data_IF_458285270637
#
_entry.id   IF_458285270637
#
_cell.length_a   1.000
_cell.length_b   1.000
_cell.length_c   1.000
_cell.angle_alpha   90.00
_cell.angle_beta   90.00
_cell.angle_gamma   90.00
#
_symmetry.space_group_name_H-M   'P 1'
#
loop_
_entity.id
_entity.type
_entity.pdbx_description
1 polymer ?
#
# COMPACT_ATOMS: atom_id res chain seq x y z
N UNK A 1 -30.47 -10.16 1.07
CA UNK A 1 -29.62 -10.44 0.26
C UNK A 1 -28.67 -9.32 0.20
N UNK A 2 -27.82 -9.44 0.87
CA UNK A 2 -26.35 -8.84 0.91
C UNK A 2 -25.79 -7.78 -0.14
N UNK A 3 -25.67 -6.52 -0.49
CA UNK A 3 -25.35 -6.76 -2.17
C UNK A 3 -23.82 -7.17 -1.96
N UNK A 4 -23.06 -7.50 -2.44
CA UNK A 4 -21.70 -8.05 -2.83
C UNK A 4 -20.86 -6.90 -2.92
N UNK A 5 -19.94 -7.22 -1.96
CA UNK A 5 -19.05 -5.93 -2.29
C UNK A 5 -18.40 -5.80 -3.08
N UNK A 6 -17.96 -4.32 -3.52
CA UNK A 6 -17.69 -3.53 -4.61
C UNK A 6 -16.04 -3.74 -4.49
N UNK A 7 -15.15 -4.67 -3.55
CA UNK A 7 -14.26 -5.48 -3.72
C UNK A 7 -14.07 -6.56 -4.37
N UNK A 8 -14.23 -6.24 -5.66
CA UNK A 8 -13.66 -7.38 -6.21
C UNK A 8 -12.67 -8.66 -5.95
N UNK A 9 -11.47 -7.68 -5.55
CA UNK A 9 -10.45 -8.52 -4.94
C UNK A 9 -10.44 -9.32 -3.45
N UNK A 10 -11.41 -8.52 -3.03
CA UNK A 10 -11.27 -9.58 -1.45
C UNK A 10 -11.51 -10.98 -1.16
N UNK A 11 -10.96 -11.48 -0.66
CA UNK A 11 -10.84 -13.54 -0.40
C UNK A 11 -12.10 -13.93 -0.74
N UNK A 12 -13.02 -13.27 0.03
CA UNK A 12 -14.28 -14.08 -0.83
C UNK A 12 -14.73 -14.16 -1.95
N UNK A 13 -14.50 -12.86 -2.64
CA UNK A 13 -14.87 -12.52 -4.23
C UNK A 13 -13.75 -13.84 -4.32
N UNK A 14 -12.61 -13.45 -4.62
CA UNK A 14 -11.26 -14.47 -5.19
C UNK A 14 -12.06 -16.28 -5.24
N UNK A 15 -12.32 -16.75 -4.16
CA UNK A 15 -12.57 -17.74 -3.69
C UNK A 15 -13.79 -18.25 -4.22
N UNK A 16 -14.95 -17.66 -4.43
CA UNK A 16 -16.37 -17.75 -4.72
C UNK A 16 -16.86 -17.54 -6.46
N UNK A 17 -15.63 -16.25 -6.52
CA UNK A 17 -16.24 -15.59 -8.48
C UNK A 17 -14.50 -16.39 -9.25
N UNK A 18 -14.30 -16.74 -10.20
CA UNK A 18 -13.52 -16.77 -11.19
C UNK A 18 -13.53 -15.77 -11.84
N UNK A 19 -14.56 -14.89 -12.14
CA UNK A 19 -14.55 -13.84 -12.65
C UNK A 19 -14.26 -12.65 -12.04
N UNK A 20 -13.73 -12.75 -10.38
CA UNK A 20 -13.13 -11.62 -9.69
C UNK A 20 -11.92 -10.87 -10.20
N UNK A 21 -11.38 -11.28 -10.90
CA UNK A 21 -10.01 -10.64 -11.74
C UNK A 21 -10.74 -9.71 -12.75
N UNK A 22 -11.00 -10.47 -13.82
CA UNK A 22 -11.63 -9.80 -14.73
C UNK A 22 -12.84 -8.37 -14.23
N UNK A 23 -13.79 -8.99 -13.70
CA UNK A 23 -14.37 -7.87 -13.01
C UNK A 23 -13.90 -6.61 -12.56
N UNK A 24 -12.74 -7.31 -12.19
CA UNK A 24 -11.38 -5.86 -11.10
C UNK A 24 -11.08 -5.31 -12.39
N UNK A 25 -10.65 -5.42 -13.51
CA UNK A 25 -10.20 -5.00 -14.74
C UNK A 25 -11.06 -4.36 -15.43
N UNK A 26 -12.06 -4.84 -15.17
CA UNK A 26 -13.54 -3.71 -15.84
C UNK A 26 -13.98 -2.82 -15.16
N UNK A 27 -13.70 -3.12 -14.17
CA UNK A 27 -14.17 -1.70 -12.88
C UNK A 27 -13.10 -0.86 -12.94
N UNK A 28 -11.87 -1.04 -12.77
CA UNK A 28 -10.42 0.13 -12.89
C UNK A 28 -10.63 0.37 -14.40
N UNK A 29 -11.50 0.17 -15.25
CA UNK A 29 -11.15 0.74 -16.60
C UNK A 29 -12.41 1.57 -17.30
N UNK A 30 -13.61 1.63 -16.33
CA UNK A 30 -14.39 2.41 -16.19
C UNK A 30 -13.97 4.08 -15.56
N UNK A 31 -13.21 3.91 -14.82
CA UNK A 31 -12.69 5.24 -14.53
C UNK A 31 -11.88 6.23 -15.17
N UNK A 32 -11.10 5.60 -15.86
CA UNK A 32 -10.16 6.94 -17.09
C UNK A 32 -11.24 7.18 -17.94
N UNK A 33 -12.22 6.17 -18.43
CA UNK A 33 -13.17 5.76 -19.20
C UNK A 33 -14.20 6.84 -19.24
N UNK A 34 -14.76 6.81 -17.50
CA UNK A 34 -15.59 7.66 -17.10
C UNK A 34 -14.97 9.73 -17.12
N UNK A 35 -13.61 9.45 -16.64
CA UNK A 35 -12.83 11.11 -17.15
C UNK A 35 -12.44 11.38 -18.18
N UNK A 36 -12.44 10.77 -19.44
CA UNK A 36 -12.30 10.69 -20.61
C UNK A 36 -13.43 11.08 -21.48
N UNK A 37 -14.74 10.68 -21.09
CA UNK A 37 -15.84 11.41 -21.20
C UNK A 37 -16.12 12.92 -20.40
N UNK A 38 -15.98 12.81 -19.41
CA UNK A 38 -15.66 14.20 -18.59
C UNK A 38 -14.62 15.60 -19.45
N UNK A 39 -13.74 15.15 -20.28
CA UNK A 39 -13.04 15.72 -20.76
C UNK A 39 -13.08 15.90 -22.18
N UNK A 40 -14.13 14.64 -22.67
CA UNK A 40 -14.50 15.42 -24.17
C UNK A 40 -15.64 15.82 -24.41
N UNK A 41 -16.38 16.09 -23.04
CA UNK A 41 -17.76 16.72 -23.45
C UNK A 41 -17.95 18.29 -22.60
N UNK A 42 -17.19 18.21 -21.23
CA UNK A 42 -17.01 19.52 -21.04
C UNK A 42 -15.68 20.73 -21.23
N UNK A 43 -14.85 19.76 -21.82
CA UNK A 43 -13.67 20.53 -22.25
C UNK A 43 -12.80 19.73 -23.80
N UNK A 44 -13.99 19.83 -24.70
CA UNK A 44 -13.67 19.65 -26.33
C UNK A 44 -12.23 20.08 -26.78
N UNK A 45 -12.26 21.52 -26.56
CA UNK A 45 -10.64 22.06 -26.97
C UNK A 45 -9.40 21.08 -26.53
N UNK A 46 -9.31 21.17 -25.50
CA UNK A 46 -8.31 20.07 -24.30
C UNK A 46 -8.30 18.66 -24.99
N UNK A 47 -9.17 18.27 -25.45
CA UNK A 47 -9.56 16.78 -25.84
C UNK A 47 -9.07 16.71 -26.75
N UNK A 48 -9.11 17.77 -27.78
CA UNK A 48 -8.79 17.83 -29.16
C UNK A 48 -6.61 18.05 -28.73
N UNK A 49 -6.88 18.40 -28.17
CA UNK A 49 -5.04 18.97 -27.68
C UNK A 49 -4.36 17.63 -27.43
N UNK A 50 -5.15 17.06 -26.16
CA UNK A 50 -4.54 15.45 -25.94
C UNK A 50 -4.14 14.60 -27.05
N UNK A 51 -5.07 14.80 -28.21
CA UNK A 51 -5.02 14.01 -29.31
C UNK A 51 -4.35 14.60 -30.28
N UNK A 52 -3.46 15.31 -30.62
CA UNK A 52 -3.09 16.34 -31.49
C UNK A 52 -1.70 15.28 -31.61
N UNK A 53 -0.95 15.00 -30.29
CA UNK A 53 0.49 13.88 -30.43
C UNK A 53 0.11 12.81 -31.37
N UNK A 54 -0.91 12.45 -31.16
CA UNK A 54 -1.56 10.79 -31.87
C UNK A 54 -1.01 9.85 -30.31
N UNK A 55 -1.56 8.85 -31.06
CA UNK A 55 -1.36 7.78 -30.02
C UNK A 55 0.16 7.00 -29.46
N UNK A 56 1.47 7.26 -29.83
CA UNK A 56 2.42 7.06 -29.33
C UNK A 56 2.62 7.98 -28.52
N UNK A 57 2.41 9.24 -28.36
CA UNK A 57 2.15 10.46 -27.51
C UNK A 57 1.77 10.07 -26.18
N UNK A 58 0.54 9.89 -26.34
CA UNK A 58 -0.28 8.88 -25.31
C UNK A 58 0.51 7.85 -24.31
N UNK A 59 1.38 7.08 -25.47
CA UNK A 59 1.62 5.49 -24.73
C UNK A 59 3.03 5.92 -24.35
N UNK A 60 3.82 7.17 -24.63
CA UNK A 60 5.08 7.56 -24.35
C UNK A 60 4.60 8.43 -22.39
N UNK A 61 4.08 9.10 -22.82
CA UNK A 61 3.09 9.79 -21.11
C UNK A 61 2.62 8.89 -20.86
N UNK A 62 1.99 8.12 -20.33
CA UNK A 62 1.72 6.78 -19.58
C UNK A 62 2.96 6.07 -19.08
N UNK A 63 3.84 5.80 -19.61
CA UNK A 63 4.99 5.36 -19.27
C UNK A 63 5.91 6.26 -18.48
N UNK A 64 5.40 7.61 -19.44
CA UNK A 64 6.55 8.34 -17.96
C UNK A 64 5.57 8.66 -16.58
N UNK A 65 4.38 8.55 -16.92
CA UNK A 65 3.55 8.87 -15.37
C UNK A 65 3.73 7.23 -14.45
N UNK A 66 3.90 6.42 -15.23
CA UNK A 66 4.00 5.43 -14.49
C UNK A 66 5.56 4.61 -13.52
N UNK A 67 6.38 5.58 -14.51
CA UNK A 67 8.06 5.90 -13.81
C UNK A 67 8.05 7.05 -12.79
N UNK A 68 7.14 7.97 -12.73
CA UNK A 68 6.98 8.90 -11.29
C UNK A 68 6.41 7.99 -10.44
N UNK A 69 5.03 7.18 -10.75
CA UNK A 69 4.30 6.70 -10.04
C UNK A 69 5.29 5.38 -8.97
N UNK A 70 6.01 4.85 -9.98
CA UNK A 70 6.64 3.90 -9.31
C UNK A 70 7.70 4.47 -7.94
N UNK A 71 8.28 5.92 -8.23
CA UNK A 71 8.93 6.14 -7.13
C UNK A 71 7.98 6.73 -6.41
N UNK A 72 6.55 7.38 -6.44
CA UNK A 72 5.62 7.95 -6.09
C UNK A 72 5.19 6.62 -5.06
N UNK A 73 5.12 5.24 -5.64
CA UNK A 73 4.73 4.22 -4.86
C UNK A 73 5.32 4.00 -3.78
N UNK A 74 6.84 3.94 -4.15
CA UNK A 74 7.99 3.41 -3.09
C UNK A 74 7.84 4.74 -1.64
N UNK A 75 7.33 5.88 -1.89
CA UNK A 75 7.55 6.75 -1.04
C UNK A 75 6.03 6.84 -0.24
N UNK A 76 5.35 6.75 -0.80
CA UNK A 76 3.91 6.21 -0.05
C UNK A 76 3.91 5.19 0.46
N UNK A 77 4.52 4.29 0.33
CA UNK A 77 4.38 2.88 1.22
C UNK A 77 5.28 2.89 2.59
N UNK A 78 6.45 3.75 2.01
CA UNK A 78 7.78 3.74 2.97
C UNK A 78 7.24 4.80 4.31
N UNK A 79 6.61 5.76 4.14
CA UNK A 79 6.29 6.95 4.48
C UNK A 79 4.91 7.38 4.81
N UNK A 80 3.86 7.29 3.83
CA UNK A 80 2.38 7.40 4.63
C UNK A 80 1.99 6.01 5.09
N UNK A 81 2.39 4.71 4.19
CA UNK A 81 1.70 3.47 5.29
C UNK A 81 2.51 2.85 6.72
N UNK A 82 4.01 2.98 6.27
CA UNK A 82 4.92 2.54 7.29
C UNK A 82 4.85 3.63 8.21
N UNK A 83 5.38 5.02 8.22
CA UNK A 83 5.76 5.89 8.77
C UNK A 83 4.88 6.52 9.66
N UNK A 84 3.34 6.42 9.24
CA UNK A 84 2.55 7.27 9.35
C UNK A 84 2.56 8.83 9.02
N UNK A 85 3.51 9.36 8.34
CA UNK A 85 3.82 11.14 8.27
C UNK A 85 2.77 11.96 8.60
N UNK A 86 1.98 11.73 7.58
CA UNK A 86 0.32 12.47 7.42
C UNK A 86 -0.38 11.69 8.44
N UNK A 87 -0.90 12.82 9.20
CA UNK A 87 -1.95 12.39 10.44
C UNK A 87 -3.40 12.12 10.13
N UNK A 88 -3.75 12.48 8.99
CA UNK A 88 -5.20 12.93 8.68
C UNK A 88 -5.20 11.65 7.39
N UNK A 89 -3.84 11.04 7.14
CA UNK A 89 -3.90 9.65 6.29
C UNK A 89 -3.86 8.24 7.09
N UNK A 90 -3.91 8.39 8.47
CA UNK A 90 -3.53 7.40 9.60
C UNK A 90 -4.44 6.28 9.15
N UNK A 91 -5.91 6.07 8.99
CA UNK A 91 -6.34 5.21 8.50
C UNK A 91 -5.65 4.40 7.42
N UNK A 92 -4.93 4.69 6.81
CA UNK A 92 -4.23 4.00 5.49
C UNK A 92 -3.03 3.19 6.16
N UNK A 93 -2.13 3.87 7.30
CA UNK A 93 -1.57 3.36 7.77
C UNK A 93 -1.98 2.41 9.04
N UNK A 94 -2.69 2.46 9.47
CA UNK A 94 -2.90 1.51 10.22
C UNK A 94 -3.66 0.36 9.58
N UNK A 95 -4.62 0.31 8.85
CA UNK A 95 -4.95 -0.90 7.72
C UNK A 95 -3.78 -1.38 7.23
N UNK A 96 -2.55 -1.13 6.90
CA UNK A 96 -1.50 -1.04 6.23
C UNK A 96 -1.11 -2.02 7.41
N UNK A 97 -0.50 -1.29 8.68
CA UNK A 97 -0.08 -1.77 9.51
C UNK A 97 -0.58 -3.06 10.43
N UNK A 98 -2.21 -3.12 10.22
CA UNK A 98 -3.02 -4.70 10.39
C UNK A 98 -2.82 -5.85 9.59
N UNK A 99 -2.60 -5.00 8.39
CA UNK A 99 -1.78 -6.44 7.31
C UNK A 99 -0.88 -7.01 7.58
N UNK A 100 -0.06 -5.91 8.13
CA UNK A 100 1.50 -6.89 8.13
C UNK A 100 1.76 -7.35 9.51
N UNK A 101 0.92 -7.04 10.05
CA UNK A 101 0.61 -7.49 12.15
C UNK A 101 0.18 -9.47 11.71
N UNK A 102 -1.11 -9.29 10.61
CA UNK A 102 -1.78 -10.60 10.34
C UNK A 102 -0.68 -11.74 9.48
N UNK A 103 0.26 -10.96 7.96
CA UNK A 103 0.97 -11.70 7.19
C UNK A 103 2.28 -11.72 8.06
N UNK A 104 2.72 -11.58 9.13
CA UNK A 104 4.31 -11.42 9.94
C UNK A 104 5.27 -12.40 9.52
N UNK A 105 6.29 -12.61 9.21
CA UNK A 105 7.38 -13.16 8.98
C UNK A 105 8.19 -12.64 10.16
N UNK A 106 8.51 -13.80 11.09
CA UNK A 106 9.69 -13.77 12.22
C UNK A 106 10.45 -14.82 12.58
N UNK A 107 11.54 -14.79 13.22
CA UNK A 107 12.97 -15.54 13.43
C UNK A 107 12.95 -15.53 14.75
N UNK A 108 12.13 -16.00 15.90
CA UNK A 108 12.05 -16.29 16.98
C UNK A 108 13.18 -17.34 17.69
N UNK A 109 14.35 -18.25 16.91
CA UNK A 109 15.50 -19.08 16.48
C UNK A 109 15.72 -19.78 15.58
N UNK A 110 15.88 -20.74 15.56
CA UNK A 110 16.71 -21.85 14.22
C UNK A 110 15.47 -22.01 13.26
N UNK A 111 14.38 -21.41 13.08
CA UNK A 111 13.18 -21.17 12.20
C UNK A 111 12.60 -20.21 12.12
N UNK A 112 11.89 -19.99 10.58
CA UNK A 112 10.77 -18.91 10.45
C UNK A 112 9.66 -19.20 10.98
N UNK A 113 8.67 -18.54 11.32
CA UNK A 113 7.37 -18.71 11.37
C UNK A 113 6.76 -17.69 10.74
N UNK A 114 6.31 -17.93 9.57
CA UNK A 114 5.44 -17.43 8.72
C UNK A 114 3.92 -17.29 8.50
N UNK A 115 3.24 -16.17 8.71
CA UNK A 115 2.04 -16.27 8.34
C UNK A 115 1.74 -15.38 7.30
N UNK A 116 2.52 -15.61 6.19
CA UNK A 116 2.44 -14.51 5.28
C UNK A 116 1.27 -14.78 4.12
N UNK A 117 1.00 -15.98 3.41
CA UNK A 117 -0.33 -16.78 2.98
C UNK A 117 -1.71 -15.78 3.16
N UNK A 118 -2.54 -14.90 2.73
CA UNK A 118 -3.44 -14.63 2.68
C UNK A 118 -4.92 -15.65 2.66
N UNK A 119 -5.43 -16.83 3.39
CA UNK A 119 -5.60 -18.12 3.63
C UNK A 119 -7.57 -17.80 4.01
N UNK A 120 -8.00 -16.78 4.72
CA UNK A 120 -9.20 -17.09 4.85
C UNK A 120 -9.45 -14.82 5.25
N UNK A 121 -10.79 -14.54 5.68
CA UNK A 121 -11.24 -13.43 4.96
C UNK A 121 -10.91 -12.47 6.44
N UNK A 122 -10.06 -12.77 7.51
CA UNK A 122 -9.40 -11.51 8.11
C UNK A 122 -8.27 -11.35 8.17
N UNK A 123 -7.52 -12.47 7.28
CA UNK A 123 -6.30 -11.96 6.92
C UNK A 123 -6.28 -10.90 5.19
N UNK A 124 -7.99 -11.32 4.65
CA UNK A 124 -8.07 -10.62 3.71
C UNK A 124 -8.85 -9.16 3.81
N UNK A 125 -9.28 -8.94 4.56
CA UNK A 125 -9.55 -7.05 5.33
C UNK A 125 -9.15 -6.27 5.54
N UNK A 126 -7.85 -6.63 5.61
CA UNK A 126 -6.70 -5.38 5.10
C UNK A 126 -5.36 -5.59 4.27
N UNK A 127 -6.08 -6.51 3.25
CA UNK A 127 -5.18 -6.88 2.45
C UNK A 127 -5.09 -5.85 0.37
N UNK A 128 -6.27 -5.35 0.70
CA UNK A 128 -6.53 -4.68 -0.63
C UNK A 128 -7.34 -3.29 -0.05
N UNK A 129 -6.74 -2.08 -1.26
CA UNK A 129 -7.27 -0.59 -0.79
C UNK A 129 -8.71 -0.73 -1.09
N UNK A 130 -9.39 0.25 -0.48
CA UNK A 130 -11.11 0.37 -0.58
C UNK A 130 -11.55 0.55 -2.14
N UNK A 131 -13.03 -0.17 -2.57
CA UNK A 131 -12.80 -0.16 -3.78
C UNK A 131 -13.18 1.53 -4.69
N UNK A 132 -13.00 2.80 -3.60
CA UNK A 132 -13.30 3.71 -3.98
C UNK A 132 -11.72 4.79 -3.69
N UNK A 133 -10.57 3.53 -3.67
CA UNK A 133 -9.11 4.79 -3.52
C UNK A 133 -8.68 4.58 -5.01
N UNK A 134 -9.15 4.30 -6.15
CA UNK A 134 -8.72 4.80 -7.10
C UNK A 134 -9.51 6.11 -7.45
N UNK A 135 -10.43 6.49 -6.94
CA UNK A 135 -10.99 7.46 -7.07
C UNK A 135 -10.56 8.92 -6.53
N UNK A 136 -10.31 8.80 -5.34
CA UNK A 136 -9.22 9.44 -4.32
C UNK A 136 -8.01 9.84 -5.15
N UNK A 137 -7.57 9.08 -5.75
CA UNK A 137 -5.89 8.77 -6.17
C UNK A 137 -5.97 9.80 -7.45
N UNK A 138 -6.99 9.72 -8.47
CA UNK A 138 -7.35 10.25 -9.15
C UNK A 138 -8.09 11.72 -8.76
N UNK A 139 -8.53 12.09 -7.77
CA UNK A 139 -9.27 13.11 -7.63
C UNK A 139 -8.11 14.44 -6.80
N UNK A 140 -7.11 13.43 -6.12
CA UNK A 140 -5.57 13.98 -5.16
C UNK A 140 -5.00 14.42 -6.89
N UNK A 141 -4.65 13.82 -7.21
CA UNK A 141 -3.48 13.55 -8.60
C UNK A 141 -3.89 14.65 -9.85
N UNK A 142 -5.06 15.40 -9.56
CA UNK A 142 -6.15 15.79 -10.91
C UNK A 142 -5.28 17.51 -11.19
N UNK A 143 -5.62 17.83 -9.91
CA UNK A 143 -5.10 19.13 -9.80
C UNK A 143 -3.58 19.19 -10.51
N UNK A 144 -2.40 18.50 -10.29
CA UNK A 144 -1.30 18.29 -10.75
C UNK A 144 -0.98 17.75 -12.45
N UNK A 145 -2.55 17.10 -12.66
CA UNK A 145 -1.98 16.71 -13.91
C UNK A 145 -2.84 17.74 -14.83
N UNK A 146 -4.04 18.90 -14.85
CA UNK A 146 -4.18 20.09 -14.67
C UNK A 146 -3.27 20.82 -14.95
N UNK A 147 -2.58 21.42 -14.07
CA UNK A 147 -1.34 22.20 -14.57
C UNK A 147 -0.39 21.81 -15.03
N UNK A 148 0.58 21.06 -15.54
CA UNK A 148 0.77 20.62 -16.31
C UNK A 148 0.66 20.20 -17.78
N UNK A 149 -1.03 19.87 -17.92
CA UNK A 149 -1.45 19.80 -18.83
C UNK A 149 -2.06 21.06 -19.67
N UNK A 150 -1.98 21.95 -18.82
CA UNK A 150 -2.26 23.50 -19.39
C UNK A 150 -0.79 23.75 -19.57
N UNK A 151 0.53 23.84 -18.81
CA UNK A 151 1.73 24.06 -19.04
C UNK A 151 2.05 23.71 -20.60
N UNK A 152 1.32 22.48 -20.94
CA UNK A 152 2.24 21.32 -22.26
C UNK A 152 0.92 21.26 -22.82
N UNK A 153 0.72 22.22 -23.17
CA UNK A 153 -1.16 21.42 -24.32
C UNK A 153 -0.89 20.54 -25.47
N UNK A 154 0.35 20.36 -25.98
CA UNK A 154 0.54 19.26 -27.03
C UNK A 154 0.82 17.88 -26.53
N UNK A 155 0.97 17.32 -25.15
CA UNK A 155 1.79 16.80 -24.39
C UNK A 155 0.01 15.76 -24.07
N UNK A 156 0.06 15.12 -24.27
CA UNK A 156 -1.13 13.94 -23.62
C UNK A 156 -1.60 13.83 -21.91
N UNK A 157 -1.51 14.65 -21.13
CA UNK A 157 -0.84 14.62 -19.83
C UNK A 157 -2.40 13.96 -19.15
N UNK A 158 -3.38 14.94 -19.35
CA UNK A 158 -4.49 14.33 -19.01
C UNK A 158 -5.02 12.80 -18.96
N UNK A 159 -4.98 12.33 -20.58
CA UNK A 159 -5.26 10.84 -20.91
C UNK A 159 -4.17 10.27 -20.59
N UNK A 160 -2.61 10.62 -20.41
CA UNK A 160 -1.72 9.28 -20.70
C UNK A 160 -1.89 9.19 -18.38
N UNK A 161 -1.70 10.76 -18.05
CA UNK A 161 -2.06 10.47 -16.42
C UNK A 161 -2.85 9.49 -15.60
N UNK A 162 -4.04 9.84 -16.18
CA UNK A 162 -5.14 8.96 -15.55
C UNK A 162 -5.02 7.36 -16.23
N UNK A 163 -4.73 7.01 -17.28
CA UNK A 163 -4.45 5.67 -17.81
C UNK A 163 -3.14 5.41 -16.89
N UNK A 164 -1.97 5.85 -16.67
CA UNK A 164 -0.87 5.66 -15.60
C UNK A 164 -1.47 5.66 -14.13
N UNK A 165 -2.49 6.34 -13.14
CA UNK A 165 -3.09 6.48 -11.77
C UNK A 165 -3.42 5.09 -12.08
N UNK A 166 -4.69 4.53 -13.35
CA UNK A 166 -5.35 3.28 -13.10
C UNK A 166 -4.53 1.90 -13.29
N UNK A 167 -3.34 2.05 -14.42
CA UNK A 167 -2.94 0.94 -14.65
C UNK A 167 -1.74 0.66 -13.15
N UNK A 168 -1.24 1.88 -12.60
CA UNK A 168 -0.62 1.31 -11.05
C UNK A 168 -1.15 0.66 -10.31
N UNK A 169 -2.45 1.53 -10.21
CA UNK A 169 -3.57 1.08 -8.80
C UNK A 169 -3.70 -0.60 -9.22
N UNK A 170 -4.69 -0.83 -10.72
CA UNK A 170 -4.35 -2.31 -10.69
C UNK A 170 -3.31 -3.19 -10.60
N UNK A 171 -2.35 -2.74 -11.05
CA UNK A 171 -0.64 -3.45 -10.89
C UNK A 171 -0.66 -3.72 -9.63
N UNK A 172 -0.55 -2.59 -8.65
CA UNK A 172 -0.73 -2.94 -7.05
C UNK A 172 -1.35 -3.84 -6.43
N UNK A 173 -2.55 -3.19 -6.51
CA UNK A 173 -3.91 -4.60 -5.93
C UNK A 173 -3.25 -5.67 -6.52
N UNK A 174 -3.09 -6.33 -7.54
CA UNK A 174 -3.01 -7.52 -8.52
C UNK A 174 -1.82 -8.21 -8.14
N UNK A 175 -0.79 -7.54 -8.37
CA UNK A 175 0.52 -7.82 -7.45
C UNK A 175 0.35 -8.23 -6.24
N UNK A 176 0.11 -7.55 -5.35
CA UNK A 176 -0.31 -8.16 -3.71
C UNK A 176 -0.50 -8.56 -3.88
N UNK A 177 -1.93 -8.97 -4.23
CA UNK A 177 -2.58 -10.44 -3.64
C UNK A 177 -2.36 -11.54 -3.99
N UNK A 178 -1.53 -11.40 -5.45
CA UNK A 178 -0.67 -12.32 -5.88
C UNK A 178 0.17 -12.83 -4.82
N UNK A 179 0.98 -12.16 -4.76
CA UNK A 179 2.19 -12.09 -3.43
C UNK A 179 2.07 -13.00 -2.11
N UNK A 180 0.50 -12.75 -1.84
CA UNK A 180 -0.28 -13.19 -1.05
C UNK A 180 -0.96 -14.72 -1.25
N UNK A 181 -0.76 -14.94 -1.92
CA UNK A 181 -1.47 -16.93 -2.58
C UNK A 181 -0.13 -17.66 -1.89
N UNK A 182 -1.11 -19.42 -1.77
CA UNK A 182 -0.30 -19.85 -0.83
C UNK A 182 0.83 -20.44 -1.66
N UNK A 183 1.93 -20.74 -0.86
CA UNK A 183 3.07 -21.62 -1.47
C UNK A 183 2.94 -22.57 -2.25
N UNK A 184 2.10 -23.34 -1.53
CA UNK A 184 2.11 -25.27 -1.91
C UNK A 184 0.77 -24.94 -3.24
N UNK A 185 -0.32 -24.45 -3.54
CA UNK A 185 -1.37 -24.19 -3.79
C UNK A 185 -1.36 -23.38 -5.48
N UNK A 186 0.40 -22.35 -5.62
CA UNK A 186 0.04 -21.53 -6.70
C UNK A 186 1.70 -21.17 -6.80
N UNK A 187 1.70 -21.41 -5.87
CA UNK A 187 3.82 -20.51 -6.10
C UNK A 187 4.45 -21.82 -6.90
N UNK A 188 4.13 -22.97 -6.02
CA UNK A 188 5.69 -24.40 -5.72
C UNK A 188 5.78 -24.40 -7.27
N UNK A 189 4.75 -24.67 -8.37
CA UNK A 189 4.66 -24.79 -9.50
C UNK A 189 5.40 -24.06 -10.39
N UNK A 190 5.19 -22.66 -10.27
CA UNK A 190 6.08 -21.82 -10.92
C UNK A 190 7.47 -21.56 -10.64
N UNK A 191 7.82 -21.76 -9.28
CA UNK A 191 9.07 -21.41 -9.06
C UNK A 191 10.12 -22.28 -8.84
N UNK A 192 9.42 -23.71 -8.86
CA UNK A 192 10.16 -25.17 -10.10
C UNK A 192 9.84 -25.26 -11.24
N UNK A 193 9.61 -24.48 -11.91
CA UNK A 193 9.78 -24.51 -13.60
C UNK A 193 10.98 -23.99 -13.84
N UNK A 194 11.22 -25.01 -15.19
CA UNK A 194 12.35 -24.78 -15.56
C UNK A 194 13.23 -23.55 -15.64
N UNK A 195 12.18 -22.70 -16.78
CA UNK A 195 12.44 -21.34 -17.82
C UNK A 195 12.62 -20.62 -16.94
N UNK A 196 11.24 -20.34 -15.93
CA UNK A 196 11.03 -19.06 -15.19
C UNK A 196 10.78 -19.16 -13.88
N UNK A 197 11.65 -19.98 -12.97
CA UNK A 197 11.60 -20.54 -11.94
C UNK A 197 12.38 -19.73 -10.43
N UNK A 198 13.10 -19.40 -11.32
CA UNK A 198 14.10 -18.22 -10.92
C UNK A 198 13.71 -16.65 -10.53
N UNK A 199 12.88 -16.32 -11.54
CA UNK A 199 12.37 -15.45 -11.99
C UNK A 199 10.96 -15.07 -10.69
N UNK A 200 10.28 -15.52 -10.57
CA UNK A 200 9.01 -16.43 -9.72
C UNK A 200 9.81 -16.02 -8.29
N UNK A 201 10.73 -17.26 -8.25
CA UNK A 201 11.00 -17.34 -6.66
C UNK A 201 11.27 -15.53 -6.34
N UNK A 202 12.55 -14.59 -6.70
CA UNK A 202 12.67 -13.48 -6.67
C UNK A 202 11.47 -12.55 -6.34
N UNK A 203 10.47 -12.42 -7.18
CA UNK A 203 8.96 -11.93 -7.37
C UNK A 203 8.59 -12.67 -5.61
N UNK A 204 8.36 -14.00 -5.73
CA UNK A 204 7.85 -14.29 -4.07
C UNK A 204 8.60 -13.94 -3.18
N UNK A 205 9.97 -13.87 -2.91
CA UNK A 205 10.98 -13.67 -1.69
C UNK A 205 10.97 -12.39 -1.79
N UNK A 206 10.70 -11.60 -2.61
CA UNK A 206 11.40 -9.83 -2.43
C UNK A 206 10.19 -9.69 -1.55
N UNK A 207 8.46 -10.05 -1.88
CA UNK A 207 7.50 -9.32 -0.70
C UNK A 207 7.55 -10.04 0.68
N UNK A 208 8.10 -10.90 0.47
CA UNK A 208 8.26 -11.98 2.06
C UNK A 208 9.50 -11.07 2.69
N UNK A 209 10.04 -10.62 1.73
CA UNK A 209 11.43 -9.86 2.26
C UNK A 209 10.55 -8.42 3.33
N UNK A 210 9.82 -8.11 2.43
CA UNK A 210 9.50 -6.73 3.40
C UNK A 210 7.96 -7.25 4.11
N UNK A 211 7.72 -7.82 4.23
CA UNK A 211 6.80 -8.57 5.59
C UNK A 211 8.01 -9.27 6.65
N UNK A 212 8.91 -9.69 6.50
CA UNK A 212 9.80 -9.80 7.32
C UNK A 212 10.72 -8.28 7.99
N UNK A 213 10.98 -7.79 7.12
CA UNK A 213 11.48 -6.74 7.66
C UNK A 213 10.64 -5.13 6.67
N UNK A 214 10.31 -4.67 7.20
CA UNK A 214 9.24 -3.14 6.25
C UNK A 214 10.10 -2.26 6.07
N UNK A 215 11.43 -2.67 6.33
CA UNK A 215 12.10 -1.44 5.69
C UNK A 215 12.72 -1.40 4.27
N UNK A 216 12.76 -2.89 3.52
CA UNK A 216 12.96 -3.00 2.32
C UNK A 216 12.14 -3.01 1.62
N UNK A 217 12.32 -3.49 0.08
CA UNK A 217 11.17 -3.79 -0.49
C UNK A 217 9.87 -2.81 -0.68
N UNK A 218 10.07 -1.49 -1.13
CA UNK A 218 8.37 -0.96 -1.02
C UNK A 218 7.52 -0.73 -2.62
N UNK A 219 8.39 -1.24 -3.31
CA UNK A 219 7.48 -0.96 -4.78
C UNK A 219 6.85 -2.64 -4.01
N UNK A 220 5.64 -2.28 -4.55
CA UNK A 220 4.62 -4.02 -5.36
C UNK A 220 4.33 -3.67 -6.60
N UNK A 221 3.82 -2.91 -7.21
CA UNK A 221 4.12 -2.71 -8.63
C UNK A 221 5.02 -2.19 -9.41
N UNK A 222 5.61 -1.31 -8.45
CA UNK A 222 6.69 -0.65 -8.84
C UNK A 222 6.84 -0.14 -10.57
N UNK A 223 7.72 0.09 -11.36
CA UNK A 223 7.24 -0.13 -12.73
C UNK A 223 7.06 -1.15 -13.43
N UNK A 224 5.77 -1.72 -13.86
CA UNK A 224 5.16 -2.79 -14.83
C UNK A 224 6.01 -4.14 -13.68
N UNK A 225 5.67 -4.20 -12.54
CA UNK A 225 6.15 -5.43 -11.72
C UNK A 225 7.47 -5.56 -11.51
N UNK A 226 8.77 -4.52 -12.06
CA UNK A 226 9.94 -4.45 -11.54
C UNK A 226 10.08 -3.37 -10.37
N UNK A 227 10.95 -3.57 -9.02
CA UNK A 227 11.18 -2.95 -8.35
C UNK A 227 11.97 -1.54 -8.03
N UNK A 228 11.90 -1.23 -9.67
CA UNK A 228 12.98 -0.18 -10.02
C UNK A 228 13.43 1.11 -8.73
N UNK A 229 12.26 1.68 -8.38
CA UNK A 229 12.56 2.56 -6.89
C UNK A 229 13.25 2.01 -6.13
N UNK A 230 13.18 0.38 -5.63
CA UNK A 230 13.84 0.06 -4.73
C UNK A 230 15.16 -0.34 -4.99
N UNK A 231 15.78 -0.51 -6.19
CA UNK A 231 17.19 -1.02 -6.82
C UNK A 231 18.00 0.23 -6.86
N UNK A 232 17.04 1.69 -7.27
CA UNK A 232 17.88 2.95 -7.31
C UNK A 232 18.08 3.67 -6.19
N UNK A 233 16.85 3.67 -5.07
CA UNK A 233 17.42 3.71 -3.82
C UNK A 233 17.81 2.97 -2.73
N UNK A 234 18.58 1.79 -2.98
CA UNK A 234 19.01 0.80 -2.11
C UNK A 234 18.54 0.49 -1.25
N UNK A 235 17.14 -0.07 -1.49
CA UNK A 235 16.52 -0.77 -0.48
C UNK A 235 15.81 -2.49 -0.92
N UNK A 236 16.34 -2.09 -2.06
CA UNK A 236 16.19 -3.92 -2.44
C UNK A 236 17.16 -4.59 -1.76
N UNK A 237 16.20 -5.87 -1.36
CA UNK A 237 16.42 -7.34 -0.65
C UNK A 237 15.60 -8.89 -1.38
N UNK A 238 17.11 -9.60 -1.27
CA UNK A 238 16.61 -10.21 -1.64
C UNK A 238 16.49 -11.83 -0.72
N UNK A 239 15.97 -12.18 -0.24
CA UNK A 239 16.57 -13.71 0.65
C UNK A 239 16.68 -14.62 0.03
N UNK A 240 17.72 -15.04 0.60
CA UNK A 240 18.35 -16.27 0.36
C UNK A 240 17.70 -17.57 0.10
N UNK A 241 17.01 -18.21 0.85
CA UNK A 241 16.23 -18.83 1.10
C UNK A 241 14.45 -18.48 1.40
N UNK A 242 13.52 -18.83 0.76
CA UNK A 242 12.25 -18.66 0.63
C UNK A 242 11.98 -18.38 2.45
N UNK A 243 10.91 -17.55 2.65
CA UNK A 243 10.85 -17.39 4.09
C UNK A 243 9.25 -18.30 4.55
N UNK A 244 9.05 -19.39 4.12
CA UNK A 244 8.24 -20.45 4.52
C UNK A 244 8.16 -20.63 5.87
N UNK A 245 7.30 -20.92 6.48
CA UNK A 245 6.92 -21.52 7.76
C UNK A 245 7.67 -22.71 7.83
N UNK A 246 8.26 -22.58 8.70
CA UNK A 246 8.94 -23.59 9.50
C UNK A 246 10.56 -23.88 8.62
N UNK A 247 10.59 -22.80 7.68
CA UNK A 247 11.88 -23.02 7.03
C UNK A 247 13.46 -22.57 7.68
N UNK A 248 14.62 -23.26 7.67
CA UNK A 248 15.68 -22.60 8.22
C UNK A 248 15.72 -21.14 8.47
N UNK A 249 15.69 -20.86 9.86
CA UNK A 249 15.69 -19.68 9.85
C UNK A 249 17.44 -19.37 10.66
N UNK A 250 18.56 -18.43 10.11
CA UNK A 250 19.33 -17.91 10.99
C UNK A 250 19.53 -16.45 10.91
N UNK A 251 20.10 -15.81 12.58
CA UNK A 251 20.34 -14.38 12.93
C UNK A 251 21.01 -13.55 11.58
N UNK A 252 21.62 -14.30 10.89
CA UNK A 252 22.63 -13.51 9.51
C UNK A 252 21.30 -13.66 8.22
N UNK A 253 20.60 -14.64 7.92
CA UNK A 253 19.60 -14.29 7.58
C UNK A 253 18.39 -13.50 7.63
N UNK A 254 18.19 -13.09 8.95
CA UNK A 254 17.30 -11.46 9.13
C UNK A 254 17.84 -10.04 9.27
N UNK A 255 19.58 -10.32 9.49
CA UNK A 255 20.20 -9.41 9.29
C UNK A 255 20.35 -8.88 8.20
N UNK A 256 21.05 -9.95 7.11
CA UNK A 256 20.93 -9.42 5.49
C UNK A 256 19.27 -8.62 5.01
N UNK A 257 18.39 -8.80 6.09
CA UNK A 257 17.13 -8.18 5.11
C UNK A 257 17.20 -6.76 5.72
N UNK A 258 17.84 -6.64 6.37
CA UNK A 258 18.20 -4.92 6.51
C UNK A 258 18.75 -4.17 5.59
N UNK A 259 17.87 -3.00 5.00
CA UNK A 259 18.29 -2.50 3.87
C UNK A 259 19.00 -1.23 4.79
N UNK A 260 20.42 -0.76 3.76
CA UNK A 260 20.56 0.75 4.60
C UNK A 260 20.18 1.47 3.18
N UNK A 261 19.52 2.40 2.84
CA UNK A 261 19.22 3.27 2.16
C UNK A 261 19.99 3.96 1.43
N UNK A 262 20.30 4.41 0.01
CA UNK A 262 20.88 5.60 -0.30
C UNK A 262 20.77 7.18 0.44
N UNK A 263 21.30 8.01 -0.02
CA UNK A 263 20.41 9.62 -0.19
C UNK A 263 19.91 10.07 -1.37
N UNK A 264 18.54 10.03 -1.14
CA UNK A 264 18.40 10.99 0.27
C UNK A 264 17.00 10.09 1.28
N UNK A 265 17.07 8.93 0.90
CA UNK A 265 15.94 8.25 1.87
C UNK A 265 16.97 8.37 3.12
N UNK A 266 17.88 7.87 3.20
CA UNK A 266 18.32 7.38 5.09
C UNK A 266 18.66 8.69 5.82
N UNK A 267 19.01 10.13 4.73
CA UNK A 267 18.38 11.26 5.47
C UNK A 267 16.92 11.91 6.44
N UNK A 268 16.07 11.10 5.04
CA UNK A 268 14.66 11.10 5.38
C UNK A 268 14.11 10.38 6.47
N UNK A 269 14.53 9.38 6.41
CA UNK A 269 14.86 7.86 7.39
C UNK A 269 15.18 8.60 8.78
N UNK A 270 16.60 9.04 9.04
CA UNK A 270 16.74 9.63 10.05
C UNK A 270 16.15 10.70 10.72
N UNK A 271 15.71 11.55 9.41
CA UNK A 271 14.72 12.41 10.22
C UNK A 271 13.32 12.35 10.71
N UNK A 272 12.79 11.05 10.47
CA UNK A 272 11.90 10.44 10.79
C UNK A 272 11.85 10.09 11.84
N UNK A 273 12.98 9.04 12.47
CA UNK A 273 13.37 8.54 13.57
C UNK A 273 13.30 9.81 14.74
N UNK A 274 14.06 10.88 13.81
CA UNK A 274 14.42 12.11 15.70
C UNK A 274 12.80 12.50 15.37
N UNK A 275 12.08 12.74 14.37
CA UNK A 275 10.82 13.08 15.17
C UNK A 275 9.95 12.09 15.67
N UNK A 276 9.61 11.12 15.66
CA UNK A 276 9.19 10.00 16.52
C UNK A 276 9.90 10.15 17.65
N UNK A 277 10.97 9.96 18.17
CA UNK A 277 11.21 10.19 19.01
C UNK A 277 11.33 11.07 20.07
N UNK A 278 10.87 12.60 19.35
CA UNK A 278 10.35 14.02 20.39
C UNK A 278 9.24 13.38 20.26
N UNK A 279 8.25 12.96 19.62
CA UNK A 279 6.62 12.71 19.84
C UNK A 279 6.39 12.20 20.87
N UNK A 280 7.32 11.29 21.40
CA UNK A 280 7.00 10.00 22.42
C UNK A 280 7.55 10.73 23.39
N UNK A 281 8.17 11.60 23.56
CA UNK A 281 8.76 12.64 24.76
C UNK A 281 7.95 13.07 25.06
N UNK A 282 7.19 13.73 24.04
CA UNK A 282 6.23 15.07 24.40
C UNK A 282 5.17 14.24 24.96
N UNK A 283 4.65 13.31 24.59
CA UNK A 283 3.77 12.35 24.78
C UNK A 283 4.03 11.41 26.19
N UNK A 284 4.73 11.18 26.61
CA UNK A 284 5.16 10.88 27.99
C UNK A 284 5.29 12.26 28.98
N UNK A 285 5.67 13.11 28.41
CA UNK A 285 5.37 14.93 29.48
C UNK A 285 4.21 14.97 29.57
N UNK A 286 3.59 14.53 28.66
CA UNK A 286 1.88 14.96 28.52
C UNK A 286 1.06 14.26 29.60
N UNK A 287 1.49 12.71 29.52
CA UNK A 287 0.50 11.97 30.22
C UNK A 287 1.46 12.20 31.68
N UNK A 288 2.43 12.48 32.09
CA UNK A 288 2.80 12.58 33.44
C UNK A 288 2.75 13.98 33.53
N UNK A 289 2.16 14.88 32.99
CA UNK A 289 1.45 15.99 33.71
C UNK A 289 -0.45 16.00 33.88
N UNK A 290 -0.53 15.03 33.50
CA UNK A 290 -2.09 14.59 33.27
C UNK A 290 -2.20 13.86 34.93
N UNK A 291 -1.31 12.82 34.58
CA UNK A 291 -1.46 12.27 36.46
C UNK A 291 -0.68 13.47 37.30
N UNK A 292 0.21 13.78 37.44
CA UNK A 292 0.40 15.38 38.48
C UNK A 292 -0.80 15.93 38.58
N UNK A 293 -1.74 16.25 37.41
CA UNK A 293 -2.84 16.64 37.84
C UNK A 293 -4.05 16.88 38.70
N UNK A 294 -4.24 15.20 38.05
CA UNK A 294 -5.29 13.82 38.89
C UNK A 294 -4.54 13.92 40.38
N UNK A 295 -3.57 13.64 41.16
CA UNK A 295 -3.32 13.21 42.39
C UNK A 295 -3.32 14.80 43.22
N UNK A 296 -2.86 15.99 42.29
CA UNK A 296 -3.12 17.59 42.97
C UNK A 296 -4.53 17.77 42.89
N UNK A 297 -5.24 17.01 42.44
CA UNK A 297 -6.97 17.56 42.27
C UNK A 297 -7.72 16.96 43.93
N UNK A 298 -7.65 18.17 45.04
CA UNK A 298 -8.40 17.63 46.30
C UNK A 298 -9.61 16.75 45.74
N UNK A 299 -9.37 15.59 47.07
CA UNK A 299 -10.43 14.59 46.94
C UNK A 299 -11.83 15.34 47.44
N UNK A 300 -11.77 15.55 46.43
CA UNK A 300 -13.49 16.71 46.92
C UNK A 300 -14.27 15.45 47.59
N UNK A 301 -14.76 15.85 48.93
CA UNK A 301 -15.55 15.07 49.78
C UNK A 301 -17.05 15.07 49.40
N UNK A 302 -17.50 14.04 48.99
CA UNK A 302 -18.83 13.39 48.88
C UNK A 302 -19.92 14.64 48.89
N UNK A 303 -20.23 15.06 47.29
CA UNK A 303 -21.29 14.51 47.11
C UNK A 303 -21.70 13.93 45.75
N UNK A 304 -22.44 12.31 46.66
CA UNK A 304 -23.02 11.72 45.72
C UNK A 304 -24.34 12.39 45.24
N UNK A 305 -24.58 13.03 44.03
CA UNK A 305 -25.50 13.07 42.80
C UNK A 305 -26.02 11.46 43.41
N UNK A 306 -27.36 11.61 43.96
CA UNK A 306 -28.19 10.80 43.88
C UNK A 306 -28.87 11.31 42.50
N UNK A 307 -28.63 10.04 41.51
CA UNK A 307 -29.44 10.31 40.13
C UNK A 307 -31.11 10.23 40.48
N UNK A 308 -31.64 10.89 40.46
CA UNK A 308 -33.11 10.62 40.60
C UNK A 308 -34.18 9.61 39.89
N UNK A 309 -33.09 9.12 38.50
CA UNK A 309 -33.67 8.61 36.80
C UNK A 309 -33.02 7.30 37.29
N UNK A 310 -33.65 6.30 37.71
CA UNK A 310 -33.00 4.98 37.94
C UNK A 310 -32.67 4.02 36.61
N UNK A 311 -31.78 3.18 36.74
CA UNK A 311 -31.44 2.47 35.72
C UNK A 311 -32.50 1.94 34.52
N UNK A 312 -32.51 2.97 33.62
CA UNK A 312 -33.13 2.41 32.32
C UNK A 312 -32.03 1.24 31.69
N UNK A 313 -32.52 0.08 32.10
CA UNK A 313 -32.22 -1.05 31.51
C UNK A 313 -32.86 -1.03 30.36
N UNK A 314 -32.24 -0.88 29.14
CA UNK A 314 -32.94 -1.27 27.49
C UNK A 314 -31.55 -1.51 26.38
N UNK A 315 -31.32 -3.01 26.31
CA UNK A 315 -31.70 -3.70 25.27
C UNK A 315 -31.37 -2.90 23.91
#
# INVERSE_FOLDING_TARGET
MTLPSLNFLSFESRKTNSLSLPMFAVFIALHPLAAFAAIRYFFPFTWEQQWSGGLGAVVLTTLAFNLVFCFGEYLFHRYLLHANSISFLGKLSFSHLAHHKLTNIKFPGDRVISAYPIEDEEHGEFATFPPYALLAFMGFLTPFLAVTAFSFPHIPILIGGYLAISIAHFLYETIHVAHHTPYETWWKRKIEGPLFGTTWRKLYGFHQAHHANYKCNMNIAGFYGLPLADLVLGTYQQPAVLLLDGAPATKELAAKLTSTPNWPISVMDSALLKRRKRMAREQEQRAARKAAAQDAAPADAGQRVVDPAGPAELR
#
